data_IF_814845427025
#
_entry.id   IF_814845427025
#
_cell.length_a   1.000
_cell.length_b   1.000
_cell.length_c   1.000
_cell.angle_alpha   90.00
_cell.angle_beta   90.00
_cell.angle_gamma   90.00
#
_symmetry.space_group_name_H-M   'P 1'
#
loop_
_entity.id
_entity.type
_entity.pdbx_description
1 polymer ?
#
# COMPACT_ATOMS: atom_id res chain seq x y z
N UNK A 1 -21.02 -21.24 10.74
CA UNK A 1 -19.46 -21.85 9.57
C UNK A 1 -18.86 -20.60 8.96
N UNK A 2 -17.82 -20.42 8.42
CA UNK A 2 -17.36 -19.09 7.86
C UNK A 2 -17.08 -18.91 6.86
N UNK A 3 -17.59 -18.11 6.37
CA UNK A 3 -17.27 -17.36 4.61
C UNK A 3 -15.82 -18.13 4.25
N UNK A 4 -15.07 -17.76 4.58
CA UNK A 4 -13.33 -18.40 4.75
C UNK A 4 -13.88 -20.07 4.63
N UNK A 5 -14.09 -20.42 5.55
CA UNK A 5 -14.34 -22.00 5.43
C UNK A 5 -14.45 -22.67 4.01
N UNK A 6 -13.14 -23.27 3.77
CA UNK A 6 -13.11 -24.34 2.06
C UNK A 6 -14.49 -24.54 1.68
N UNK A 7 -14.69 -25.31 2.39
CA UNK A 7 -16.54 -26.40 1.99
C UNK A 7 -17.17 -25.12 1.17
N UNK A 8 -17.06 -23.78 2.53
CA UNK A 8 -18.00 -22.86 2.18
C UNK A 8 -18.02 -21.72 1.14
N UNK A 9 -16.65 -21.41 0.22
CA UNK A 9 -16.33 -20.65 -0.34
C UNK A 9 -16.73 -21.30 -1.06
N UNK A 10 -16.16 -22.75 -1.45
CA UNK A 10 -16.43 -23.61 -2.77
C UNK A 10 -18.53 -23.56 -3.00
N UNK A 11 -19.38 -23.83 -2.35
CA UNK A 11 -20.07 -23.92 -2.33
C UNK A 11 -20.84 -22.28 -2.85
N UNK A 12 -20.64 -21.66 -2.33
CA UNK A 12 -20.87 -19.76 -2.68
C UNK A 12 -20.33 -19.69 -4.30
N UNK A 13 -19.27 -19.95 -4.10
CA UNK A 13 -18.74 -19.71 -5.78
C UNK A 13 -19.82 -20.58 -6.71
N UNK A 14 -20.18 -21.79 -6.11
CA UNK A 14 -20.87 -22.76 -7.60
C UNK A 14 -22.22 -22.23 -7.44
N UNK A 15 -22.44 -21.98 -6.38
CA UNK A 15 -24.05 -21.45 -6.44
C UNK A 15 -24.29 -20.20 -7.19
N UNK A 16 -23.63 -19.33 -7.16
CA UNK A 16 -23.00 -18.02 -7.83
C UNK A 16 -23.20 -18.48 -9.44
N UNK A 17 -22.38 -19.58 -9.83
CA UNK A 17 -21.64 -20.02 -11.10
C UNK A 17 -20.47 -18.94 -11.40
N UNK A 18 -19.80 -18.51 -10.24
CA UNK A 18 -18.73 -17.93 -10.59
C UNK A 18 -17.33 -18.20 -11.13
N UNK A 19 -17.08 -17.72 -12.27
CA UNK A 19 -15.58 -18.21 -12.70
C UNK A 19 -14.39 -17.18 -12.26
N UNK A 20 -13.26 -17.79 -11.85
CA UNK A 20 -12.26 -16.36 -11.61
C UNK A 20 -11.45 -15.76 -13.23
N UNK A 21 -11.45 -14.66 -13.12
CA UNK A 21 -10.86 -13.65 -13.89
C UNK A 21 -9.65 -13.93 -13.35
N UNK A 22 -8.18 -13.73 -14.50
CA UNK A 22 -7.32 -13.91 -14.23
C UNK A 22 -6.86 -12.44 -14.11
N UNK A 23 -7.31 -11.65 -15.12
CA UNK A 23 -7.02 -9.89 -14.82
C UNK A 23 -7.30 -9.37 -13.44
N UNK A 24 -8.24 -10.37 -12.85
CA UNK A 24 -8.42 -9.30 -11.58
C UNK A 24 -7.58 -9.84 -10.29
N UNK A 25 -6.44 -10.83 -10.44
CA UNK A 25 -5.85 -11.84 -9.65
C UNK A 25 -6.52 -12.04 -8.16
N UNK A 26 -7.75 -12.68 -8.49
CA UNK A 26 -8.37 -13.42 -7.38
C UNK A 26 -8.02 -14.27 -6.93
N UNK A 27 -7.51 -14.24 -5.70
CA UNK A 27 -7.26 -15.07 -4.60
C UNK A 27 -7.51 -15.24 -3.44
N UNK A 28 -8.64 -16.16 -3.35
CA UNK A 28 -9.80 -16.01 -1.98
C UNK A 28 -9.13 -16.67 -1.24
N UNK A 29 -8.65 -15.96 0.26
CA UNK A 29 -8.53 -16.52 2.00
C UNK A 29 -9.18 -17.60 2.36
N UNK A 30 -8.79 -18.65 2.24
CA UNK A 30 -9.68 -19.91 2.84
C UNK A 30 -9.27 -20.03 4.40
N UNK A 31 -8.42 -19.48 5.35
CA UNK A 31 -8.30 -19.73 6.84
C UNK A 31 -8.48 -18.74 7.80
N UNK A 32 -9.53 -19.35 8.77
CA UNK A 32 -10.05 -18.44 9.28
C UNK A 32 -9.36 -17.91 10.23
N UNK A 33 -7.83 -18.63 10.76
CA UNK A 33 -6.96 -17.74 12.01
C UNK A 33 -6.26 -16.94 11.09
N UNK A 34 -5.96 -16.49 9.88
CA UNK A 34 -5.08 -15.61 9.06
C UNK A 34 -5.93 -15.20 9.35
N UNK A 35 -7.13 -14.88 9.02
CA UNK A 35 -8.27 -13.73 9.19
C UNK A 35 -8.12 -13.16 10.33
N UNK A 36 -8.50 -13.97 11.64
CA UNK A 36 -8.40 -12.92 12.63
C UNK A 36 -7.23 -12.59 12.86
N UNK A 37 -6.18 -13.16 12.65
CA UNK A 37 -4.59 -12.23 13.25
C UNK A 37 -4.65 -11.17 12.35
N UNK A 38 -5.17 -10.89 11.04
CA UNK A 38 -5.43 -9.79 10.39
C UNK A 38 -5.95 -8.59 11.38
N UNK A 39 -7.49 -8.89 11.97
CA UNK A 39 -8.40 -8.41 12.89
C UNK A 39 -7.60 -7.42 13.91
N UNK A 40 -6.43 -8.74 14.07
CA UNK A 40 -6.04 -8.24 15.75
C UNK A 40 -4.97 -7.61 15.55
N UNK A 41 -3.92 -7.78 14.29
CA UNK A 41 -3.01 -6.66 13.90
C UNK A 41 -3.69 -5.29 13.46
N UNK A 42 -4.46 -5.07 13.45
CA UNK A 42 -5.22 -3.87 13.01
C UNK A 42 -5.82 -3.34 14.27
N UNK A 43 -6.03 -4.03 15.35
CA UNK A 43 -6.55 -3.76 16.56
C UNK A 43 -8.02 -3.19 16.40
N UNK A 44 -8.83 -3.60 15.54
CA UNK A 44 -10.06 -3.40 15.12
C UNK A 44 -10.83 -3.45 16.06
N UNK A 45 -11.90 -2.35 16.76
CA UNK A 45 -12.85 -2.57 17.49
C UNK A 45 -13.94 -1.94 16.85
N UNK A 46 -14.67 -1.48 17.66
CA UNK A 46 -16.59 -0.54 17.56
C UNK A 46 -15.88 0.97 17.78
N UNK A 47 -15.28 1.16 17.99
CA UNK A 47 -14.48 2.77 17.95
C UNK A 47 -13.36 2.80 16.44
N UNK A 48 -13.72 2.36 15.64
CA UNK A 48 -12.76 2.48 14.22
C UNK A 48 -13.70 2.17 13.38
N UNK A 49 -13.66 2.72 12.22
CA UNK A 49 -14.63 2.71 10.91
C UNK A 49 -13.14 2.18 9.54
N UNK A 50 -13.49 0.81 8.93
CA UNK A 50 -13.01 0.42 8.29
C UNK A 50 -13.53 0.76 6.59
N UNK A 51 -12.43 0.88 5.68
CA UNK A 51 -12.12 0.86 4.29
C UNK A 51 -11.08 -0.63 4.06
N UNK A 52 -12.69 -1.43 3.39
CA UNK A 52 -11.81 -2.78 2.96
C UNK A 52 -11.46 -2.35 0.94
N UNK A 53 -10.69 -3.01 0.67
CA UNK A 53 -10.59 -2.54 -1.10
C UNK A 53 -10.42 -4.66 -1.49
N UNK A 54 -11.48 -4.38 -2.24
CA UNK A 54 -11.53 -6.18 -2.95
C UNK A 54 -11.70 -7.18 -1.76
N UNK A 55 -13.08 -6.76 -1.54
CA UNK A 55 -13.70 -7.97 -0.14
C UNK A 55 -13.69 -8.81 -0.77
N UNK A 56 -14.00 -9.42 -2.79
CA UNK A 56 -13.64 -10.60 -2.92
C UNK A 56 -15.32 -11.14 -2.38
N UNK A 57 -15.80 -12.38 -1.59
CA UNK A 57 -16.64 -12.89 -1.30
C UNK A 57 -17.18 -13.01 0.02
N UNK A 58 -16.55 -11.68 0.50
CA UNK A 58 -16.88 -10.82 1.80
C UNK A 58 -16.03 -12.02 2.85
N UNK A 59 -14.84 -12.68 2.70
CA UNK A 59 -14.24 -13.60 4.04
C UNK A 59 -13.80 -12.73 5.08
N UNK A 60 -12.84 -11.49 4.52
CA UNK A 60 -11.90 -10.88 5.70
C UNK A 60 -13.27 -9.81 6.13
N UNK A 61 -14.21 -9.15 5.25
CA UNK A 61 -15.36 -8.54 5.65
C UNK A 61 -16.10 -8.91 6.58
N UNK A 62 -16.38 -10.08 7.07
CA UNK A 62 -17.15 -10.78 7.99
C UNK A 62 -16.75 -10.78 8.98
N UNK A 63 -14.92 -10.50 9.07
CA UNK A 63 -14.27 -10.98 10.66
C UNK A 63 -14.43 -8.91 11.22
N UNK A 64 -14.17 -8.40 10.05
CA UNK A 64 -14.03 -6.73 9.78
C UNK A 64 -15.38 -6.43 10.47
N UNK A 65 -16.35 -6.85 9.81
CA UNK A 65 -18.23 -6.65 10.35
C UNK A 65 -18.41 -6.76 11.92
N UNK A 66 -17.72 -8.21 12.07
CA UNK A 66 -18.02 -8.61 13.70
C UNK A 66 -17.32 -7.22 14.30
N UNK A 67 -16.25 -6.79 13.99
CA UNK A 67 -15.30 -5.79 14.92
C UNK A 67 -15.30 -4.66 14.88
N UNK A 68 -15.61 -4.06 14.07
CA UNK A 68 -15.27 -2.93 13.55
C UNK A 68 -16.69 -2.24 13.77
N UNK A 69 -16.73 -0.36 13.55
CA UNK A 69 -17.82 0.06 14.09
C UNK A 69 -18.72 0.07 12.87
N UNK A 70 -18.11 0.07 11.52
CA UNK A 70 -18.88 0.27 10.01
C UNK A 70 -17.66 -0.38 9.45
N UNK A 71 -17.89 -0.94 8.43
CA UNK A 71 -17.13 -1.53 7.26
C UNK A 71 -17.62 -1.10 5.59
N UNK A 72 -16.87 -0.32 5.23
CA UNK A 72 -16.84 0.32 3.78
C UNK A 72 -16.10 -0.31 2.85
N UNK A 73 -16.65 -1.32 1.99
CA UNK A 73 -16.27 -2.44 1.03
C UNK A 73 -16.19 -1.84 -0.49
N UNK A 74 -14.79 -1.68 -1.02
CA UNK A 74 -14.83 -1.24 -2.69
C UNK A 74 -14.59 -1.84 -3.42
N UNK A 75 -15.84 -3.16 -4.59
CA UNK A 75 -15.26 -3.89 -5.06
C UNK A 75 -15.52 -3.27 -6.93
N UNK A 76 -14.32 -3.51 -7.72
CA UNK A 76 -14.44 -3.65 -8.58
C UNK A 76 -15.19 -4.72 -10.04
N UNK A 77 -15.30 -5.94 -9.26
CA UNK A 77 -15.77 -6.49 -10.42
C UNK A 77 -17.30 -6.72 -10.02
N UNK A 78 -18.19 -6.43 -10.61
CA UNK A 78 -19.62 -6.70 -10.54
C UNK A 78 -20.33 -7.94 -10.20
N UNK A 79 -19.45 -9.21 -10.79
CA UNK A 79 -20.18 -10.61 -10.14
C UNK A 79 -20.03 -10.78 -9.00
N UNK A 80 -19.18 -10.14 -8.15
CA UNK A 80 -19.11 -10.20 -6.72
C UNK A 80 -19.87 -9.83 -6.01
N UNK A 81 -20.64 -8.47 -6.25
CA UNK A 81 -21.69 -7.80 -5.53
C UNK A 81 -22.91 -8.32 -5.15
N UNK A 82 -23.67 -8.98 -6.06
CA UNK A 82 -24.33 -10.11 -5.57
C UNK A 82 -24.01 -11.12 -4.87
N UNK A 83 -23.18 -12.00 -4.84
CA UNK A 83 -21.95 -12.71 -3.99
C UNK A 83 -22.17 -12.24 -2.47
N UNK A 84 -21.44 -10.93 -2.33
CA UNK A 84 -21.61 -10.20 -1.22
C UNK A 84 -22.44 -9.79 -0.37
N UNK A 85 -23.74 -9.32 -1.84
CA UNK A 85 -24.93 -9.37 -0.70
C UNK A 85 -25.62 -10.68 0.08
N UNK A 86 -25.53 -11.99 -0.73
CA UNK A 86 -25.51 -12.95 -0.31
C UNK A 86 -24.98 -13.27 1.05
N UNK A 87 -23.74 -13.66 1.14
CA UNK A 87 -22.67 -13.74 2.02
C UNK A 87 -22.49 -13.02 3.36
N UNK A 88 -22.82 -11.39 3.41
CA UNK A 88 -22.83 -10.40 4.01
C UNK A 88 -24.34 -9.94 4.29
N UNK A 89 -25.37 -10.45 3.96
CA UNK A 89 -26.71 -10.15 4.23
C UNK A 89 -27.27 -10.47 5.65
N UNK A 90 -26.34 -10.57 6.87
CA UNK A 90 -26.58 -10.44 8.08
C UNK A 90 -25.75 -9.38 9.10
N UNK A 91 -25.03 -8.98 8.40
CA UNK A 91 -24.20 -7.40 8.87
C UNK A 91 -25.24 -6.46 8.73
N UNK A 92 -25.64 -5.26 8.95
CA UNK A 92 -25.92 -4.43 8.64
C UNK A 92 -25.17 -2.82 9.06
N UNK A 93 -23.65 -3.55 9.47
CA UNK A 93 -22.76 -2.48 9.69
C UNK A 93 -21.92 -2.65 8.11
N UNK A 94 -22.30 -3.22 7.20
CA UNK A 94 -21.19 -2.93 5.96
C UNK A 94 -22.28 -2.39 5.12
N UNK A 95 -21.09 -1.44 3.96
CA UNK A 95 -21.49 -1.17 2.99
C UNK A 95 -20.52 -1.58 1.71
N UNK A 96 -20.99 -2.10 0.75
CA UNK A 96 -20.41 -2.52 -0.48
C UNK A 96 -20.95 -1.46 -1.28
N UNK A 97 -19.62 -0.97 -2.05
CA UNK A 97 -19.50 -0.05 -3.32
C UNK A 97 -19.02 -0.30 -4.41
N UNK A 98 -19.70 -0.67 -5.33
CA UNK A 98 -19.24 -1.11 -6.57
C UNK A 98 -18.61 0.34 -7.80
N UNK A 99 -17.26 0.41 -7.32
CA UNK A 99 -16.74 1.49 -7.73
C UNK A 99 -14.84 0.56 -7.50
N UNK A 100 -14.76 0.98 -8.67
CA UNK A 100 -12.91 1.67 -8.87
C UNK A 100 -11.90 2.53 -8.00
N UNK A 101 -11.35 1.68 -6.88
CA UNK A 101 -11.00 2.98 -5.44
C UNK A 101 -10.22 4.17 -6.46
N UNK A 102 -9.37 3.48 -7.26
CA UNK A 102 -8.75 4.83 -8.19
C UNK A 102 -9.21 5.70 -8.86
N UNK A 103 -10.86 5.79 -9.00
CA UNK A 103 -11.11 6.89 -9.32
C UNK A 103 -12.70 7.66 -8.34
N UNK A 104 -12.82 6.91 -7.50
CA UNK A 104 -13.45 7.04 -6.31
C UNK A 104 -13.35 8.69 -5.31
N UNK A 105 -14.19 8.95 -5.42
CA UNK A 105 -14.23 10.30 -4.27
C UNK A 105 -14.54 9.79 -2.89
N UNK A 106 -13.37 9.33 -2.11
CA UNK A 106 -13.41 8.94 -1.15
C UNK A 106 -13.48 10.08 0.20
N UNK A 107 -13.84 11.00 0.06
CA UNK A 107 -14.64 12.36 1.14
C UNK A 107 -15.63 12.17 0.98
N UNK A 108 -16.41 11.93 0.05
CA UNK A 108 -17.77 11.89 -0.29
C UNK A 108 -18.44 10.18 0.63
N UNK A 109 -17.68 9.63 0.18
CA UNK A 109 -17.95 7.90 1.33
C UNK A 109 -18.07 7.71 2.26
N UNK A 110 -16.66 8.29 3.25
CA UNK A 110 -16.18 8.62 4.34
C UNK A 110 -17.23 9.78 5.09
N UNK A 111 -17.99 10.45 4.71
CA UNK A 111 -19.34 11.32 4.90
C UNK A 111 -20.29 10.48 5.46
N UNK A 112 -20.46 9.31 4.66
CA UNK A 112 -21.49 8.24 5.09
C UNK A 112 -21.80 7.77 5.82
N UNK A 113 -20.08 7.03 6.76
CA UNK A 113 -20.22 6.67 7.51
C UNK A 113 -20.87 6.73 8.82
N UNK A 114 -21.98 6.14 9.62
CA UNK A 114 -22.81 6.87 10.99
C UNK A 114 -21.87 7.64 11.72
N UNK A 115 -21.09 7.04 12.33
CA UNK A 115 -19.61 8.06 12.91
C UNK A 115 -18.43 8.84 12.17
N UNK A 116 -18.56 9.42 11.12
CA UNK A 116 -17.83 9.95 10.52
C UNK A 116 -16.14 10.57 11.41
N UNK A 117 -16.53 10.38 12.38
CA UNK A 117 -15.51 11.24 13.57
C UNK A 117 -14.30 10.45 13.92
N UNK A 118 -14.79 9.12 13.93
CA UNK A 118 -14.06 7.90 14.66
C UNK A 118 -12.21 7.55 13.73
N UNK A 119 -12.01 6.72 13.78
CA UNK A 119 -10.53 7.04 13.57
C UNK A 119 -10.72 5.65 12.09
N UNK A 120 -9.87 5.95 11.30
CA UNK A 120 -10.55 5.42 9.46
C UNK A 120 -9.17 4.36 9.61
N UNK A 121 -9.00 3.05 9.41
CA UNK A 121 -8.14 2.32 9.26
C UNK A 121 -8.50 1.47 7.93
N UNK A 122 -7.45 1.32 6.95
CA UNK A 122 -7.85 0.32 5.85
C UNK A 122 -7.08 -0.97 5.99
N UNK A 123 -8.01 -1.77 5.80
CA UNK A 123 -7.52 -3.43 6.35
C UNK A 123 -8.18 -4.13 4.56
N UNK A 124 -7.19 -4.55 3.87
CA UNK A 124 -8.01 -5.52 2.57
C UNK A 124 -6.57 -6.53 2.48
N UNK A 125 -6.49 -7.36 1.23
CA UNK A 125 -5.95 -8.43 0.74
C UNK A 125 -6.32 -7.60 -0.55
N UNK A 126 -5.30 -6.96 -0.88
CA UNK A 126 -5.00 -6.09 -2.24
C UNK A 126 -4.91 -7.15 -3.42
N UNK A 127 -5.27 -6.66 -4.37
CA UNK A 127 -5.27 -7.31 -5.55
C UNK A 127 -3.49 -7.28 -5.91
N UNK A 128 -2.72 -8.63 -6.66
CA UNK A 128 -1.21 -8.75 -6.90
C UNK A 128 -0.82 -7.37 -7.62
N UNK A 129 -2.03 -7.22 -9.32
CA UNK A 129 -1.14 -6.59 -10.60
C UNK A 129 -1.48 -5.28 -9.74
N UNK A 130 -1.89 -4.25 -9.07
CA UNK A 130 -2.50 -3.17 -8.78
C UNK A 130 -2.21 -2.78 -7.48
N UNK A 131 -1.58 -3.50 -6.64
CA UNK A 131 -1.24 -3.44 -5.15
C UNK A 131 -0.25 -1.66 -4.98
N UNK A 132 0.98 -1.29 -5.70
CA UNK A 132 1.22 -0.31 -5.33
C UNK A 132 0.79 0.92 -6.12
N UNK A 133 -0.20 0.97 -7.13
CA UNK A 133 -1.26 2.44 -6.83
C UNK A 133 -2.10 2.54 -6.20
N UNK A 134 -2.36 1.21 -5.48
CA UNK A 134 -3.97 1.36 -4.68
C UNK A 134 -3.23 2.24 -3.72
N UNK A 135 -2.33 1.31 -2.90
CA UNK A 135 -1.59 2.10 -2.02
C UNK A 135 -0.80 3.44 -1.52
N UNK A 136 -0.29 3.80 -2.83
CA UNK A 136 -0.07 5.27 -2.85
C UNK A 136 -1.23 6.09 -2.75
N UNK A 137 -1.97 5.88 -3.77
CA UNK A 137 -3.63 6.74 -4.00
C UNK A 137 -3.90 6.92 -2.97
N UNK A 138 -4.01 6.11 -2.26
CA UNK A 138 -4.62 6.12 -0.52
C UNK A 138 -3.79 6.49 0.30
N UNK A 139 -2.52 6.63 0.60
CA UNK A 139 -1.24 6.99 1.50
C UNK A 139 -1.23 8.64 1.15
N UNK A 140 -1.15 9.21 -0.77
CA UNK A 140 -0.80 10.29 -0.65
C UNK A 140 -2.42 11.28 -0.75
N UNK A 141 -3.74 10.54 -0.44
CA UNK A 141 -4.92 10.96 -0.26
C UNK A 141 -4.48 12.05 0.81
N UNK A 142 -5.29 12.99 1.22
CA UNK A 142 -5.50 14.12 2.13
C UNK A 142 -6.55 13.21 3.19
N UNK A 143 -6.42 12.07 3.23
CA UNK A 143 -7.39 11.54 4.01
C UNK A 143 -6.82 11.21 5.00
N UNK A 144 -7.18 11.51 6.33
CA UNK A 144 -6.24 10.73 8.04
C UNK A 144 -6.64 9.38 8.22
N UNK A 145 -5.88 8.79 7.14
CA UNK A 145 -5.91 7.50 7.59
C UNK A 145 -5.23 7.20 8.66
N UNK A 146 -5.35 6.19 9.83
CA UNK A 146 -4.57 6.00 10.87
C UNK A 146 -4.18 5.19 11.04
N UNK A 147 -4.05 4.27 10.13
CA UNK A 147 -3.33 2.62 10.07
C UNK A 147 -3.90 2.00 8.74
N UNK A 148 -2.99 1.31 8.18
CA UNK A 148 -3.26 0.22 7.09
C UNK A 148 -2.67 -1.18 7.11
N UNK A 149 -3.32 -1.79 7.55
CA UNK A 149 -2.92 -3.49 7.55
C UNK A 149 -3.80 -4.33 6.11
N UNK A 150 -2.49 -4.50 5.60
CA UNK A 150 -2.82 -4.55 4.25
C UNK A 150 -1.98 -6.27 3.92
N UNK A 151 -2.42 -7.20 3.00
CA UNK A 151 -2.19 -8.15 2.29
C UNK A 151 -1.57 -8.14 0.96
N UNK A 152 -0.64 -8.65 0.57
CA UNK A 152 0.39 -8.15 -0.44
C UNK A 152 1.64 -9.54 -0.26
N UNK A 153 1.91 -9.11 -1.94
CA UNK A 153 2.85 -9.94 -2.36
C UNK A 153 4.03 -9.72 -1.26
N UNK A 154 4.96 -10.87 -0.67
CA UNK A 154 5.83 -10.73 0.17
C UNK A 154 7.13 -10.05 -0.42
N UNK A 155 7.39 -9.74 -1.61
CA UNK A 155 8.58 -9.26 -2.15
C UNK A 155 8.06 -7.60 -1.84
N UNK A 156 6.61 -7.75 -2.34
CA UNK A 156 6.40 -5.90 -2.14
C UNK A 156 6.32 -5.41 -1.05
N UNK A 157 5.64 -6.16 0.16
CA UNK A 157 5.87 -6.24 1.29
C UNK A 157 7.12 -5.82 1.93
N UNK A 158 8.15 -6.64 1.70
CA UNK A 158 9.71 -6.68 1.80
C UNK A 158 10.61 -5.23 1.44
N UNK A 159 10.35 -4.51 -0.14
CA UNK A 159 10.15 -3.41 -0.50
C UNK A 159 10.06 -2.14 0.20
N UNK A 160 8.54 -2.51 0.78
CA UNK A 160 7.64 -1.19 1.52
C UNK A 160 8.55 -0.65 2.76
N UNK A 161 9.28 -2.32 3.58
CA UNK A 161 9.78 -2.54 4.81
C UNK A 161 11.29 -1.99 4.43
N UNK A 162 11.71 -1.97 3.45
CA UNK A 162 13.49 -1.99 3.39
C UNK A 162 13.91 -0.86 4.29
N UNK A 163 15.28 -1.74 4.82
CA UNK A 163 16.40 -0.94 5.31
C UNK A 163 16.92 -0.26 3.90
N UNK A 164 17.72 0.73 4.34
CA UNK A 164 18.87 1.30 3.35
C UNK A 164 20.21 0.08 3.44
N UNK A 165 20.73 0.21 2.53
CA UNK A 165 21.72 -1.25 2.15
C UNK A 165 21.43 -2.65 1.80
N UNK A 166 20.02 -2.58 1.68
CA UNK A 166 19.39 -3.71 1.32
C UNK A 166 18.53 -4.20 -0.34
N UNK A 167 19.36 -5.41 -0.14
CA UNK A 167 18.57 -5.69 -2.16
C UNK A 167 17.20 -5.00 -1.98
N UNK A 168 16.35 -5.43 -1.14
CA UNK A 168 14.79 -4.83 -1.38
C UNK A 168 14.81 -3.16 -1.19
N UNK A 169 15.43 -2.51 -0.86
CA UNK A 169 15.58 -0.72 -1.00
C UNK A 169 15.36 -0.14 -1.61
N UNK A 170 14.69 0.61 -2.07
CA UNK A 170 14.40 1.31 -3.51
C UNK A 170 13.42 2.70 -3.11
N UNK A 171 13.32 3.19 -4.38
CA UNK A 171 12.12 4.27 -4.15
C UNK A 171 10.42 4.06 -4.01
N UNK A 172 10.26 2.61 -3.48
CA UNK A 172 9.25 2.24 -2.88
C UNK A 172 8.90 2.70 -1.53
N UNK A 173 10.37 2.06 -1.09
CA UNK A 173 10.78 1.96 0.11
C UNK A 173 10.43 3.74 0.65
N UNK A 174 11.42 4.44 0.10
CA UNK A 174 11.50 5.59 0.56
C UNK A 174 10.15 6.79 0.26
N UNK A 175 8.87 6.20 -0.41
CA UNK A 175 7.99 7.08 -0.99
C UNK A 175 6.76 6.91 -0.31
N UNK A 176 6.64 4.93 0.47
CA UNK A 176 5.95 4.52 1.81
C UNK A 176 6.23 5.43 3.02
N UNK A 177 7.56 5.31 3.54
CA UNK A 177 8.41 5.58 4.58
C UNK A 177 8.38 6.94 4.88
N UNK A 178 8.32 7.70 4.15
CA UNK A 178 8.11 9.35 3.84
C UNK A 178 6.79 9.96 4.82
N UNK A 179 5.37 9.10 4.76
CA UNK A 179 4.17 9.39 5.15
C UNK A 179 3.91 7.78 6.11
N UNK A 180 4.71 7.32 6.10
CA UNK A 180 4.47 6.12 7.11
C UNK A 180 5.47 5.59 7.73
N UNK A 181 5.21 4.69 8.93
CA UNK A 181 5.85 4.02 9.33
C UNK A 181 5.32 2.31 8.78
N UNK A 182 6.74 1.68 8.48
CA UNK A 182 5.83 0.32 7.78
C UNK A 182 6.75 -1.06 8.48
N UNK A 183 5.80 -2.25 8.96
CA UNK A 183 6.86 -3.55 9.44
C UNK A 183 5.66 -4.28 8.74
N UNK A 184 6.40 -5.42 7.95
CA UNK A 184 6.21 -6.99 7.75
C UNK A 184 5.84 -7.45 9.17
N UNK A 185 4.60 -7.69 9.65
CA UNK A 185 3.57 -8.40 10.46
C UNK A 185 3.55 -9.69 10.29
N UNK A 186 3.40 -10.28 9.56
CA UNK A 186 3.52 -12.23 9.23
C UNK A 186 3.14 -12.36 7.74
N UNK A 187 3.88 -13.34 7.70
CA UNK A 187 3.92 -14.42 6.60
C UNK A 187 2.40 -14.99 5.83
N UNK A 188 1.94 -15.08 5.22
CA UNK A 188 0.87 -15.93 4.91
C UNK A 188 1.34 -16.96 3.67
N UNK A 189 1.12 -18.07 3.76
CA UNK A 189 2.02 -19.16 2.77
C UNK A 189 0.04 -19.12 1.67
N UNK A 190 1.23 -19.41 0.59
CA UNK A 190 0.17 -19.08 -0.71
C UNK A 190 -0.69 -20.20 -0.91
N UNK A 191 -0.53 -21.66 0.43
CA UNK A 191 -1.40 -22.61 0.29
C UNK A 191 -2.43 -22.51 0.72
N UNK A 192 -2.83 -21.37 1.80
CA UNK A 192 -4.28 -20.63 2.40
C UNK A 192 -5.07 -20.14 0.82
N UNK A 193 -4.50 -20.53 -0.14
CA UNK A 193 -5.57 -19.13 -1.12
C UNK A 193 -6.46 -20.03 -2.08
N UNK A 194 -7.45 -19.84 -2.61
CA UNK A 194 -7.89 -20.52 -3.64
C UNK A 194 -8.24 -19.65 -4.77
N UNK A 195 -7.97 -19.73 -6.14
CA UNK A 195 -6.80 -20.09 -6.18
C UNK A 195 -5.59 -19.76 -5.74
N UNK A 196 -4.40 -20.75 -5.49
CA UNK A 196 -3.23 -20.52 -5.15
C UNK A 196 -2.19 -19.77 -5.67
N UNK A 197 -2.02 -18.80 -5.28
CA UNK A 197 -1.07 -17.85 -6.37
C UNK A 197 0.42 -18.80 -5.88
N UNK A 198 1.44 -18.02 -7.13
CA UNK A 198 2.83 -18.73 -7.33
C UNK A 198 3.97 -18.64 -6.18
N UNK A 199 3.38 -17.37 -5.29
CA UNK A 199 3.76 -16.53 -4.24
C UNK A 199 3.37 -16.75 -3.22
N UNK A 200 4.14 -16.25 -1.84
CA UNK A 200 3.67 -16.24 -0.23
C UNK A 200 3.44 -14.97 -0.54
N UNK A 201 2.23 -14.18 0.69
CA UNK A 201 1.92 -13.11 0.87
C UNK A 201 2.39 -12.77 1.78
N UNK A 202 2.85 -11.41 1.78
CA UNK A 202 2.46 -11.09 3.46
C UNK A 202 1.63 -9.86 3.91
N UNK A 203 1.47 -9.75 5.62
CA UNK A 203 0.87 -8.91 6.01
C UNK A 203 1.94 -7.76 6.36
N UNK A 204 1.57 -6.37 5.89
CA UNK A 204 2.82 -4.90 5.99
C UNK A 204 1.28 -4.64 6.45
N UNK A 205 1.58 -3.73 8.72
CA UNK A 205 1.00 -2.53 9.09
C UNK A 205 2.19 -1.48 9.06
N UNK A 206 1.41 -0.54 8.48
CA UNK A 206 1.97 0.99 8.11
C UNK A 206 0.97 2.04 9.01
N UNK A 207 1.63 2.61 9.84
CA UNK A 207 0.97 3.39 10.87
C UNK A 207 1.11 4.87 10.01
N UNK A 208 0.14 6.12 10.19
CA UNK A 208 0.92 7.23 9.70
C UNK A 208 1.46 7.87 10.56
N UNK A 209 2.30 8.37 10.11
CA UNK A 209 3.50 9.55 11.13
C UNK A 209 2.46 10.92 10.89
N UNK A 210 2.79 11.61 12.38
CA UNK A 210 2.20 12.61 12.51
C UNK A 210 2.82 13.85 11.34
N UNK A 211 4.13 13.68 10.87
CA UNK A 211 4.30 14.19 9.90
C UNK A 211 5.44 13.82 9.46
N UNK A 212 5.45 14.11 8.08
CA UNK A 212 6.85 13.13 7.15
C UNK A 212 7.90 12.95 8.05
N UNK A 213 8.24 11.73 7.82
CA UNK A 213 9.57 11.12 8.25
C UNK A 213 10.85 12.54 7.75
N UNK A 214 10.80 12.97 6.95
CA UNK A 214 11.70 14.40 6.73
C UNK A 214 11.06 15.35 6.34
N UNK A 215 11.63 16.97 6.33
CA UNK A 215 11.10 18.04 5.99
C UNK A 215 11.71 18.04 4.73
N UNK A 216 11.37 18.83 3.51
CA UNK A 216 11.71 18.69 2.59
C UNK A 216 11.20 20.33 1.44
N UNK A 217 12.02 20.89 0.74
CA UNK A 217 11.74 22.59 0.35
C UNK A 217 10.59 22.47 -0.86
N UNK A 218 10.41 20.91 -1.30
CA UNK A 218 9.71 20.76 -2.76
C UNK A 218 9.60 18.92 -2.58
N UNK A 219 8.40 18.75 -2.32
CA UNK A 219 7.79 17.27 -2.25
C UNK A 219 7.94 16.46 -3.22
N UNK A 220 7.36 16.66 -4.42
CA UNK A 220 7.45 16.56 -5.46
C UNK A 220 8.76 16.09 -6.34
N UNK A 221 9.49 17.21 -5.78
CA UNK A 221 11.38 17.31 -6.15
C UNK A 221 12.19 16.01 -5.83
N UNK A 222 11.54 15.73 -4.24
CA UNK A 222 12.18 14.67 -3.54
C UNK A 222 11.84 13.72 -4.23
N UNK A 223 10.80 12.98 -4.35
CA UNK A 223 10.28 12.06 -4.88
C UNK A 223 10.91 11.66 -6.38
N UNK A 224 10.91 12.90 -6.82
CA UNK A 224 11.43 12.53 -8.28
C UNK A 224 13.38 12.55 -7.87
N UNK A 225 13.78 12.81 -7.33
CA UNK A 225 15.20 13.08 -6.75
C UNK A 225 15.37 11.48 -6.59
N UNK A 226 14.50 10.91 -5.74
CA UNK A 226 14.85 9.59 -5.13
C UNK A 226 14.47 8.83 -6.16
N UNK A 227 13.71 8.56 -7.18
CA UNK A 227 12.90 8.01 -8.34
C UNK A 227 14.19 7.61 -8.98
N UNK A 228 14.96 9.21 -9.62
CA UNK A 228 15.93 8.84 -10.53
C UNK A 228 17.01 8.22 -10.01
N UNK A 229 17.74 8.19 -8.35
CA UNK A 229 18.65 7.66 -7.97
C UNK A 229 18.25 5.98 -7.92
N UNK A 230 17.21 5.85 -8.14
CA UNK A 230 17.47 3.93 -8.59
C UNK A 230 17.04 3.49 -9.68
N UNK A 231 16.77 4.09 -10.88
CA UNK A 231 16.78 4.30 -12.02
C UNK A 231 17.83 2.79 -12.57
N UNK A 232 18.59 3.52 -12.42
CA UNK A 232 19.63 2.36 -12.73
C UNK A 232 20.81 1.62 -11.09
N UNK A 233 20.40 0.75 -10.78
CA UNK A 233 20.35 0.50 -9.34
C UNK A 233 21.81 0.10 -9.15
N UNK A 234 22.33 -0.34 -10.49
CA UNK A 234 23.75 -0.86 -10.07
C UNK A 234 24.79 0.35 -10.38
N UNK A 235 24.05 1.69 -10.57
CA UNK A 235 25.33 2.98 -11.13
C UNK A 235 25.18 3.74 -9.79
N UNK A 236 26.49 4.33 -9.91
CA UNK A 236 26.39 5.60 -8.84
C UNK A 236 25.29 6.87 -8.94
N UNK A 237 25.10 7.53 -8.02
CA UNK A 237 24.26 8.54 -7.20
C UNK A 237 24.35 9.53 -9.05
N UNK A 238 25.82 9.47 -9.05
CA UNK A 238 25.98 10.60 -10.32
C UNK A 238 25.70 10.36 -11.30
N UNK A 239 25.81 8.82 -12.02
CA UNK A 239 25.55 8.31 -13.18
C UNK A 239 24.05 8.51 -13.32
N UNK A 240 23.58 8.34 -12.30
CA UNK A 240 21.56 8.15 -12.36
C UNK A 240 21.60 9.46 -12.28
N UNK A 241 21.82 10.55 -12.14
CA UNK A 241 21.38 11.99 -11.75
C UNK A 241 21.73 12.42 -13.11
N UNK A 242 23.05 12.44 -13.85
CA UNK A 242 23.38 12.61 -14.88
C UNK A 242 22.10 12.77 -15.90
N UNK A 243 21.87 11.67 -15.99
CA UNK A 243 20.95 10.66 -16.38
C UNK A 243 19.80 11.35 -17.47
N UNK A 244 19.45 11.59 -15.23
CA UNK A 244 17.84 12.36 -15.30
C UNK A 244 17.84 13.95 -15.92
N UNK A 245 18.78 14.67 -15.25
CA UNK A 245 18.69 16.04 -15.42
C UNK A 245 19.81 16.48 -16.30
N UNK A 246 19.97 16.00 -17.08
CA UNK A 246 20.75 16.17 -18.50
C UNK A 246 22.69 16.52 -17.76
N UNK A 247 23.49 16.31 -19.18
CA UNK A 247 25.09 16.31 -19.01
C UNK A 247 26.02 17.57 -19.77
N UNK A 248 25.54 18.34 -19.90
CA UNK A 248 26.15 19.64 -19.88
C UNK A 248 26.82 20.29 -19.01
N UNK A 249 28.14 20.95 -19.16
CA UNK A 249 28.56 21.29 -17.92
C UNK A 249 28.61 22.21 -16.68
N UNK A 250 27.20 23.24 -17.44
CA UNK A 250 26.46 24.14 -16.60
C UNK A 250 25.82 22.92 -15.46
N UNK A 251 24.83 21.80 -16.18
CA UNK A 251 24.21 20.51 -15.13
C UNK A 251 25.16 19.71 -14.17
N UNK A 252 25.99 19.40 -14.95
CA UNK A 252 27.12 18.72 -13.81
C UNK A 252 27.99 19.51 -12.73
N UNK A 253 27.86 20.89 -13.22
CA UNK A 253 28.51 21.72 -12.27
C UNK A 253 27.51 21.86 -10.90
N UNK A 254 26.09 21.86 -11.56
CA UNK A 254 25.48 22.24 -10.76
C UNK A 254 24.76 21.38 -9.66
N UNK A 255 24.75 20.06 -10.39
CA UNK A 255 24.43 18.44 -9.58
C UNK A 255 26.25 17.94 -8.91
N UNK A 256 26.95 18.85 -8.61
CA UNK A 256 28.02 18.12 -7.98
C UNK A 256 28.10 19.29 -6.76
N UNK A 257 27.66 20.48 -7.12
CA UNK A 257 27.37 21.27 -5.97
C UNK A 257 26.21 21.08 -4.66
N UNK A 258 25.33 20.16 -5.14
CA UNK A 258 23.99 19.87 -4.63
C UNK A 258 24.50 19.19 -3.96
N UNK A 259 24.67 17.80 -4.37
CA UNK A 259 25.71 16.63 -4.00
C UNK A 259 26.45 16.79 -2.58
N UNK A 260 27.34 17.82 -2.94
CA UNK A 260 28.38 18.16 -2.07
C UNK A 260 28.25 19.32 -0.95
N UNK A 261 27.22 19.80 -0.70
CA UNK A 261 25.81 20.76 -0.09
C UNK A 261 25.12 19.58 0.48
N UNK A 262 25.10 18.50 0.61
CA UNK A 262 24.54 17.20 1.08
C UNK A 262 25.40 16.84 2.07
N UNK A 263 26.47 16.84 1.70
CA UNK A 263 27.34 16.06 2.38
C UNK A 263 27.96 14.48 1.70
N UNK A 264 26.77 14.12 0.33
CA UNK A 264 27.30 12.53 0.15
C UNK A 264 28.18 12.69 -1.13
N UNK A 265 29.08 11.83 -1.31
CA UNK A 265 29.83 11.16 -2.97
C UNK A 265 29.33 11.07 -3.71
N UNK A 266 29.81 11.93 -4.54
CA UNK A 266 29.13 11.68 -6.32
C UNK A 266 29.20 9.61 -6.60
N UNK A 267 30.07 8.83 -5.97
CA UNK A 267 30.37 7.65 -5.98
C UNK A 267 29.34 6.76 -5.72
N UNK A 268 28.45 7.12 -4.28
CA UNK A 268 27.50 6.60 -3.44
C UNK A 268 26.01 5.72 -4.52
N UNK A 269 25.76 5.11 -4.33
CA UNK A 269 24.95 4.34 -4.52
C UNK A 269 23.04 4.88 -3.98
N UNK A 270 22.00 5.39 -4.80
CA UNK A 270 21.01 5.27 -4.38
C UNK A 270 20.72 4.32 -3.00
N UNK A 271 21.16 3.04 -3.46
CA UNK A 271 20.44 2.21 -2.00
C UNK A 271 21.24 2.48 -0.50
N UNK A 272 22.24 3.29 -0.59
CA UNK A 272 23.06 3.43 0.37
C UNK A 272 22.40 4.51 1.12
N UNK A 273 21.68 5.47 0.61
CA UNK A 273 21.28 6.81 1.45
C UNK A 273 19.41 6.49 2.30
N UNK A 274 19.61 7.14 3.54
CA UNK A 274 18.18 7.23 4.61
C UNK A 274 17.87 8.26 3.41
N UNK A 275 16.58 8.08 4.12
CA UNK A 275 15.22 9.21 3.83
C UNK A 275 16.20 10.74 3.74
N UNK A 276 17.07 11.11 5.12
CA UNK A 276 17.45 12.09 5.68
C UNK A 276 18.69 12.82 4.31
N UNK A 277 19.28 11.27 4.01
CA UNK A 277 20.14 12.04 3.04
C UNK A 277 19.70 12.45 1.63
N UNK A 278 18.19 12.02 1.46
CA UNK A 278 17.41 11.96 -0.10
C UNK A 278 16.96 13.33 0.35
N UNK A 279 16.69 14.02 1.45
CA UNK A 279 16.21 14.90 1.74
C UNK A 279 17.10 15.98 1.64
N UNK A 280 18.24 16.05 2.30
CA UNK A 280 19.17 17.01 2.38
C UNK A 280 20.05 17.41 0.32
N UNK A 281 19.62 15.81 0.25
CA UNK A 281 20.18 16.18 -1.35
C UNK A 281 19.26 16.89 -2.74
N UNK A 282 17.52 16.30 -1.82
CA UNK A 282 16.71 17.10 -2.99
C UNK A 282 17.50 18.86 -2.85
N UNK A 283 17.09 19.21 -1.48
CA UNK A 283 17.14 20.47 -0.82
C UNK A 283 18.35 21.08 -1.59
N UNK A 284 19.63 20.21 -1.49
CA UNK A 284 20.81 20.43 -2.28
C UNK A 284 20.93 21.03 -3.98
N UNK A 285 20.19 20.39 -4.37
CA UNK A 285 19.82 20.31 -5.83
C UNK A 285 18.84 21.36 -6.43
N UNK A 286 17.88 21.66 -5.25
CA UNK A 286 17.10 22.64 -5.69
C UNK A 286 18.14 23.83 -5.29
N UNK A 287 18.72 24.54 -4.26
CA UNK A 287 19.48 25.81 -3.83
C UNK A 287 20.54 25.75 -5.42
N UNK A 288 21.20 24.58 -5.55
CA UNK A 288 21.82 25.05 -7.10
C UNK A 288 21.27 24.92 -7.87
N UNK A 289 19.97 24.99 -8.21
CA UNK A 289 19.07 25.72 -9.60
C UNK A 289 19.31 24.28 -10.12
N UNK A 290 18.74 22.59 -10.02
CA UNK A 290 18.57 22.03 -11.01
C UNK A 290 16.85 22.15 -10.37
N UNK A 291 15.95 21.70 -11.12
CA UNK A 291 14.65 21.59 -11.33
C UNK A 291 13.91 20.35 -12.54
#
# INVERSE_FOLDING_TARGET
MRIADYSVTKAVLERHGFTFKKSFGQNFLTDTNILQKIVDTAEIDKQVNVIEIGPGIGALTEFLAENAAEVMAFEIDDRLVPILADTLRDFDNVTVVNQDILKVDLNRYIAEFKNPGLPIKVVANLPYYITTPILMHLIESKIPFQEFVVMMQKEVADRISAEPNTKAYGSLSIAVQYYMTAKVAFIVPRTVFVPAPNVDSAILKMVRREEPAVAVKDEDFFFSVSKASFVHRRKTLWNNLTSRFGKTEEVKAKLEAGIQAAGLKPSVRGEALSLEDFARLADGLLDAGIK
#
